data_IF_334735278493
#
_entry.id   IF_334735278493
#
_cell.length_a   1.000
_cell.length_b   1.000
_cell.length_c   1.000
_cell.angle_alpha   90.00
_cell.angle_beta   90.00
_cell.angle_gamma   90.00
#
_symmetry.space_group_name_H-M   'P 1'
#
loop_
_entity.id
_entity.type
_entity.pdbx_description
1 polymer ?
#
# COMPACT_ATOMS: atom_id res chain seq x y z
N UNK A 1 7.54 12.63 15.98
CA UNK A 1 6.50 13.12 14.86
C UNK A 1 7.36 12.79 13.90
N UNK A 2 6.87 12.14 13.04
CA UNK A 2 7.92 11.99 11.36
C UNK A 2 7.77 12.85 10.84
N UNK A 3 8.82 14.05 10.24
CA UNK A 3 8.39 14.97 9.10
C UNK A 3 8.26 14.07 7.48
N UNK A 4 7.47 14.85 6.60
CA UNK A 4 7.08 14.52 5.25
C UNK A 4 8.71 14.13 4.89
N UNK A 5 10.07 14.58 4.93
CA UNK A 5 11.13 14.56 4.86
C UNK A 5 11.79 12.90 5.27
N UNK A 6 11.43 13.08 6.38
CA UNK A 6 11.66 11.79 6.75
C UNK A 6 11.41 10.45 6.75
N UNK A 7 9.81 10.60 6.43
CA UNK A 7 8.80 9.75 5.51
C UNK A 7 9.30 9.42 4.36
N UNK A 8 9.61 10.25 3.05
CA UNK A 8 10.05 9.97 1.63
C UNK A 8 11.79 9.26 1.84
N UNK A 9 12.29 9.52 2.72
CA UNK A 9 13.52 8.79 3.39
C UNK A 9 13.30 7.69 3.13
N UNK A 10 12.20 6.93 3.89
CA UNK A 10 12.22 5.51 4.52
C UNK A 10 11.27 5.13 3.05
N UNK A 11 10.32 5.57 2.73
CA UNK A 11 9.75 5.30 1.33
C UNK A 11 10.96 4.65 0.24
N UNK A 12 12.11 5.53 0.08
CA UNK A 12 13.02 5.30 -0.79
C UNK A 12 13.78 3.96 -0.29
N UNK A 13 14.01 4.03 0.77
CA UNK A 13 15.08 2.81 1.29
C UNK A 13 14.39 1.48 1.11
N UNK A 14 12.57 1.17 0.93
CA UNK A 14 11.73 0.22 0.85
C UNK A 14 11.31 -0.10 -0.93
N UNK A 15 11.76 1.01 -1.71
CA UNK A 15 10.81 0.96 -3.54
C UNK A 15 11.43 0.05 -3.55
N UNK A 16 12.84 -0.64 -3.76
CA UNK A 16 12.53 -1.54 -5.20
C UNK A 16 12.03 -2.81 -4.87
N UNK A 17 11.93 -3.24 -3.40
CA UNK A 17 11.33 -4.30 -2.76
C UNK A 17 9.73 -4.50 -3.08
N UNK A 18 9.31 -3.16 -3.26
CA UNK A 18 7.40 -2.92 -3.18
C UNK A 18 7.09 -3.53 -4.64
N UNK A 19 8.29 -3.28 -5.68
CA UNK A 19 8.41 -3.73 -7.51
C UNK A 19 8.16 -5.58 -6.97
N UNK A 20 6.87 -6.26 -7.64
CA UNK A 20 6.99 -7.53 -8.37
C UNK A 20 6.10 -8.12 -8.52
N UNK A 21 5.56 -9.31 -8.58
CA UNK A 21 4.42 -10.31 -9.03
C UNK A 21 3.91 -10.25 -8.06
N UNK A 22 3.63 -9.81 -7.25
CA UNK A 22 2.89 -10.08 -6.06
C UNK A 22 1.89 -8.90 -5.19
N UNK A 23 0.95 -8.62 -5.14
CA UNK A 23 -0.04 -7.83 -4.46
C UNK A 23 0.49 -7.13 -3.02
N UNK A 24 0.41 -5.84 -2.92
CA UNK A 24 1.29 -5.91 -1.50
C UNK A 24 0.21 -4.82 -0.94
N UNK A 25 0.22 -5.75 0.59
CA UNK A 25 -1.01 -5.02 1.75
C UNK A 25 -0.43 -4.57 2.85
N UNK A 26 -0.56 -3.11 2.89
CA UNK A 26 -0.07 -1.70 3.81
C UNK A 26 -0.46 -1.60 5.18
N UNK A 27 -0.80 -2.12 5.97
CA UNK A 27 -1.02 -1.68 7.81
C UNK A 27 0.30 -0.77 8.30
N UNK A 28 -0.80 -0.26 9.65
CA UNK A 28 0.27 0.80 10.50
C UNK A 28 -0.83 1.90 10.68
N UNK A 29 -0.40 2.68 11.63
CA UNK A 29 -0.70 4.17 11.79
C UNK A 29 0.22 5.04 11.26
N UNK A 30 -0.27 5.79 10.56
CA UNK A 30 0.12 6.86 9.47
C UNK A 30 -1.00 7.86 9.06
N UNK A 31 0.00 8.97 8.62
CA UNK A 31 -0.96 10.08 8.20
C UNK A 31 -1.53 9.59 7.00
N UNK A 32 -2.30 10.30 6.45
CA UNK A 32 -2.55 10.05 5.03
C UNK A 32 -1.93 10.17 3.62
N UNK A 33 -0.80 11.48 4.23
CA UNK A 33 -0.03 11.85 3.09
C UNK A 33 0.84 10.97 2.92
N UNK A 34 1.43 10.07 4.18
CA UNK A 34 2.31 9.21 4.29
C UNK A 34 1.90 8.18 3.38
N UNK A 35 0.75 7.32 3.55
CA UNK A 35 -0.09 6.24 2.71
C UNK A 35 -0.04 6.70 0.97
N UNK A 36 -0.11 8.14 0.40
CA UNK A 36 0.04 8.70 -0.31
C UNK A 36 1.15 8.36 -1.06
N UNK A 37 2.00 8.45 -0.51
CA UNK A 37 3.80 8.10 -0.91
C UNK A 37 3.63 6.70 -0.95
N UNK A 38 3.36 5.70 0.00
CA UNK A 38 3.66 4.78 -0.28
C UNK A 38 3.04 3.48 -0.88
N UNK A 39 1.97 4.27 -1.50
CA UNK A 39 0.92 3.74 -2.65
C UNK A 39 1.62 4.29 -3.74
N UNK A 40 1.94 5.39 -3.94
CA UNK A 40 2.69 5.90 -5.05
C UNK A 40 3.67 5.10 -5.41
N UNK A 41 4.91 4.93 -4.60
CA UNK A 41 5.74 3.93 -4.62
C UNK A 41 5.62 2.49 -5.14
N UNK A 42 4.23 1.59 -4.46
CA UNK A 42 4.23 0.56 -4.74
C UNK A 42 3.30 0.14 -5.72
N UNK A 43 2.66 1.23 -7.16
CA UNK A 43 2.30 1.46 -7.50
C UNK A 43 1.94 0.36 -9.32
N UNK A 44 3.79 -0.34 -9.36
CA UNK A 44 3.91 -1.13 -10.04
C UNK A 44 3.43 -2.52 -9.83
N UNK A 45 3.27 -2.47 -8.66
CA UNK A 45 2.76 -3.52 -8.20
C UNK A 45 1.32 -4.08 -8.80
N UNK A 46 0.94 -5.55 -8.57
CA UNK A 46 -0.51 -6.05 -9.83
C UNK A 46 -2.16 -5.12 -8.75
N UNK A 47 -1.81 -5.09 -7.55
CA UNK A 47 -2.65 -4.31 -6.93
C UNK A 47 -2.19 -3.74 -5.32
N UNK A 48 -2.76 -3.22 -4.53
CA UNK A 48 -2.69 -3.08 -3.31
C UNK A 48 -4.01 -2.78 -2.31
N UNK A 49 -3.73 -2.62 -0.80
CA UNK A 49 -4.93 -2.64 -0.44
C UNK A 49 -4.21 -2.35 0.58
N UNK A 50 -5.03 -1.82 1.34
CA UNK A 50 -4.75 -0.74 2.90
C UNK A 50 -5.98 -1.36 4.19
N UNK A 51 -5.06 -2.13 5.24
CA UNK A 51 -5.80 -2.55 5.96
C UNK A 51 -6.45 -1.43 7.03
N UNK A 52 -7.83 -1.59 6.93
CA UNK A 52 -9.04 -1.22 8.12
C UNK A 52 -9.29 -2.27 9.33
N UNK A 53 -9.37 -1.99 10.11
CA UNK A 53 -9.21 -2.57 11.35
C UNK A 53 -10.84 -3.10 11.53
N UNK A 54 -11.90 -2.86 11.21
CA UNK A 54 -13.18 -3.02 10.32
C UNK A 54 -13.86 -3.89 9.64
N UNK A 55 -13.12 -3.79 8.42
CA UNK A 55 -12.96 -4.53 7.10
C UNK A 55 -12.13 -5.30 6.48
N UNK A 56 -10.73 -5.46 6.96
CA UNK A 56 -9.75 -6.09 6.39
C UNK A 56 -8.54 -5.27 5.52
N UNK A 57 -8.14 -5.74 4.51
CA UNK A 57 -7.50 -5.17 3.47
C UNK A 57 -8.17 -4.99 2.58
N UNK A 58 -8.47 -3.40 2.25
CA UNK A 58 -9.26 -3.13 1.30
C UNK A 58 -8.40 -2.39 0.36
N UNK A 59 -8.87 -3.34 -1.17
CA UNK A 59 -8.22 -3.02 -2.39
C UNK A 59 -7.99 -1.74 -3.15
N UNK A 60 -7.10 -1.10 -2.96
CA UNK A 60 -6.94 0.85 -3.27
C UNK A 60 -7.07 1.19 -4.78
N UNK A 61 -5.60 0.10 -5.33
CA UNK A 61 -4.89 0.14 -6.27
C UNK A 61 -4.91 -1.17 -7.18
N UNK A 62 -5.63 -0.99 -8.74
CA UNK A 62 -5.05 -2.31 -9.35
C UNK A 62 -5.06 -2.02 -10.74
N UNK A 63 -3.78 -3.13 -11.12
CA UNK A 63 -3.78 -3.19 -12.67
C UNK A 63 -4.01 -4.50 -13.41
N UNK A 64 -4.22 -5.26 -12.42
CA UNK A 64 -4.52 -6.99 -12.42
C UNK A 64 -6.28 -7.25 -12.23
N UNK A 65 -6.74 -7.63 -13.34
CA UNK A 65 -8.58 -7.70 -13.37
C UNK A 65 -9.04 -8.88 -11.98
N UNK A 66 -8.13 -9.82 -11.21
CA UNK A 66 -8.30 -10.82 -10.46
C UNK A 66 -8.91 -10.08 -8.96
N UNK A 67 -8.04 -8.93 -9.13
CA UNK A 67 -7.91 -7.96 -8.32
C UNK A 67 -9.37 -6.40 -8.63
N UNK A 68 -10.36 -6.58 -7.28
CA UNK A 68 -11.45 -5.64 -7.91
C UNK A 68 -11.56 -4.26 -7.19
N UNK A 69 -11.24 -2.92 -7.17
CA UNK A 69 -11.60 -1.64 -6.56
C UNK A 69 -12.49 -1.88 -5.00
N UNK A 70 -12.32 -1.59 -3.58
CA UNK A 70 -13.09 -1.52 -2.99
C UNK A 70 -13.56 -2.67 -2.25
N UNK A 71 -12.94 -3.74 -2.92
CA UNK A 71 -13.07 -5.01 -2.15
C UNK A 71 -11.96 -5.50 -1.34
N UNK A 72 -11.72 -6.54 -0.36
CA UNK A 72 -11.35 -6.98 0.36
C UNK A 72 -10.42 -7.99 0.47
N UNK A 73 -9.07 -7.98 0.77
CA UNK A 73 -8.43 -9.32 0.68
C UNK A 73 -8.25 -9.58 2.23
N UNK A 74 -8.96 -11.39 2.54
CA UNK A 74 -8.72 -12.07 4.10
C UNK A 74 -7.51 -12.81 3.74
N UNK A 75 -6.56 -12.86 4.89
CA UNK A 75 -5.42 -13.25 5.03
C UNK A 75 -6.08 -14.67 6.06
N UNK A 76 -6.14 -15.90 5.79
CA UNK A 76 -6.23 -17.10 6.34
C UNK A 76 -4.88 -17.22 7.82
#
# INVERSE_FOLDING_TARGET
>A
MTTPEQFVEAVQEIEAQLVGSLPILINGRGPVWGYGMLLHAAHPSPAIATYDPRLGYVIVQTHDERFQLGKTIHLS
#
